data_IF_575856010325
#
_entry.id   IF_575856010325
#
_cell.length_a   1.000
_cell.length_b   1.000
_cell.length_c   1.000
_cell.angle_alpha   90.00
_cell.angle_beta   90.00
_cell.angle_gamma   90.00
#
_symmetry.space_group_name_H-M   'P 1'
#
loop_
_entity.id
_entity.type
_entity.pdbx_description
1 polymer ?
#
# COMPACT_ATOMS: atom_id res chain seq x y z
N UNK A 1 -23.95 23.06 -46.73
CA UNK A 1 -24.73 22.48 -45.62
C UNK A 1 -24.07 21.26 -44.93
N UNK A 2 -23.49 20.00 -45.70
CA UNK A 2 -22.91 19.45 -44.72
C UNK A 2 -21.68 18.98 -44.36
N UNK A 3 -20.91 20.56 -45.02
CA UNK A 3 -19.76 20.61 -44.30
C UNK A 3 -19.71 21.24 -43.17
N UNK A 4 -20.36 22.25 -43.04
CA UNK A 4 -20.67 23.01 -41.59
C UNK A 4 -20.78 22.23 -40.81
N UNK A 5 -22.34 21.13 -40.75
CA UNK A 5 -22.54 20.04 -40.04
C UNK A 5 -21.46 19.00 -39.11
N UNK A 6 -20.71 18.75 -40.19
CA UNK A 6 -19.42 18.00 -40.23
C UNK A 6 -18.50 18.61 -39.28
N UNK A 7 -17.99 19.99 -39.14
CA UNK A 7 -17.08 20.73 -38.46
C UNK A 7 -17.88 21.06 -37.43
N UNK A 8 -19.32 21.24 -37.11
CA UNK A 8 -19.79 21.54 -35.85
C UNK A 8 -19.17 19.62 -34.87
N UNK A 9 -19.65 19.37 -35.70
CA UNK A 9 -19.38 17.68 -35.01
C UNK A 9 -18.09 17.27 -34.49
N UNK A 10 -17.21 17.79 -35.28
CA UNK A 10 -15.93 17.88 -35.19
C UNK A 10 -15.49 18.46 -33.74
N UNK A 11 -15.59 19.91 -33.71
CA UNK A 11 -15.54 20.84 -33.12
C UNK A 11 -16.39 20.60 -31.24
N UNK A 12 -17.63 19.98 -31.43
CA UNK A 12 -17.88 19.23 -30.20
C UNK A 12 -17.22 18.11 -29.67
N UNK A 13 -16.58 17.30 -30.44
CA UNK A 13 -15.81 16.01 -30.23
C UNK A 13 -14.52 16.56 -29.37
N UNK A 14 -13.87 17.76 -29.97
CA UNK A 14 -12.32 18.22 -29.44
C UNK A 14 -13.02 19.13 -28.20
N UNK A 15 -13.63 19.42 -28.15
CA UNK A 15 -14.46 20.03 -27.09
C UNK A 15 -14.32 18.79 -25.81
N UNK A 16 -15.07 17.90 -26.16
CA UNK A 16 -15.42 16.54 -25.38
C UNK A 16 -13.82 16.14 -25.06
N UNK A 17 -12.89 16.10 -25.29
CA UNK A 17 -11.76 15.60 -25.46
C UNK A 17 -10.85 16.32 -24.54
N UNK A 18 -10.75 18.08 -25.04
CA UNK A 18 -10.35 19.04 -23.55
C UNK A 18 -11.25 18.69 -22.38
N UNK A 19 -11.80 18.91 -22.25
CA UNK A 19 -12.49 18.66 -21.18
C UNK A 19 -12.22 17.45 -20.04
N UNK A 20 -12.20 16.17 -20.90
CA UNK A 20 -12.41 15.07 -20.35
C UNK A 20 -11.14 14.25 -20.04
N UNK A 21 -9.91 14.07 -21.45
CA UNK A 21 -8.83 13.67 -21.40
C UNK A 21 -7.83 14.63 -21.53
N UNK A 22 -7.12 14.22 -20.18
CA UNK A 22 -5.83 14.63 -19.95
C UNK A 22 -4.52 14.07 -20.83
N UNK A 23 -4.17 15.06 -21.71
CA UNK A 23 -3.04 14.99 -22.97
C UNK A 23 -1.45 14.45 -22.38
N UNK A 24 -1.38 14.94 -20.86
CA UNK A 24 -0.10 14.82 -20.02
C UNK A 24 0.17 13.70 -19.02
N UNK A 25 -0.97 13.56 -18.77
CA UNK A 25 -1.29 12.16 -17.60
C UNK A 25 -2.43 10.97 -18.36
N UNK A 26 -1.82 9.56 -18.68
CA UNK A 26 -2.77 8.49 -18.37
C UNK A 26 -2.97 7.64 -17.24
N UNK A 27 -4.11 6.61 -17.21
CA UNK A 27 -4.51 6.06 -16.18
C UNK A 27 -3.23 5.40 -15.12
N UNK A 28 -2.22 4.94 -15.63
CA UNK A 28 -1.02 3.87 -14.90
C UNK A 28 0.09 4.38 -15.44
N UNK A 29 0.26 5.74 -15.22
CA UNK A 29 1.40 6.71 -16.20
C UNK A 29 2.60 6.24 -14.63
N UNK A 30 1.97 6.35 -13.61
CA UNK A 30 2.97 6.07 -12.52
C UNK A 30 3.47 4.60 -11.79
N UNK A 31 2.84 3.97 -12.63
CA UNK A 31 2.11 2.43 -12.25
C UNK A 31 3.80 2.21 -11.68
N UNK A 32 4.78 1.82 -12.66
CA UNK A 32 5.96 1.73 -12.81
C UNK A 32 6.60 2.54 -11.59
N UNK A 33 6.52 3.52 -10.83
CA UNK A 33 7.21 4.85 -10.90
C UNK A 33 6.81 4.92 -9.02
N UNK A 34 5.99 3.48 -8.93
CA UNK A 34 5.35 3.51 -7.43
C UNK A 34 6.58 2.97 -6.25
N UNK A 35 7.04 3.44 -5.17
CA UNK A 35 7.97 2.61 -4.43
C UNK A 35 7.35 1.76 -3.93
N UNK A 36 8.50 0.48 -3.44
CA UNK A 36 8.04 -0.48 -2.99
C UNK A 36 7.04 -0.49 -1.33
N UNK A 37 6.71 -1.43 -1.13
CA UNK A 37 6.05 -1.30 0.29
C UNK A 37 7.35 -1.81 1.05
N UNK A 38 7.02 -0.98 2.12
CA UNK A 38 8.62 -1.02 3.12
C UNK A 38 7.62 -2.02 4.37
N UNK A 39 8.90 -2.95 4.64
CA UNK A 39 8.79 -4.02 5.90
C UNK A 39 9.11 -3.22 6.98
N UNK A 40 7.98 -3.10 7.83
CA UNK A 40 8.79 -2.19 9.33
C UNK A 40 9.22 -2.89 9.94
N UNK A 41 10.02 -1.94 11.12
CA UNK A 41 11.23 -3.41 12.02
C UNK A 41 9.73 -4.05 12.74
N UNK A 42 10.76 -5.17 13.10
CA UNK A 42 9.97 -6.66 13.77
C UNK A 42 9.32 -5.58 15.48
N UNK A 43 10.60 -5.12 16.02
CA UNK A 43 9.91 -4.21 17.19
C UNK A 43 8.84 -3.46 17.53
N UNK A 44 9.00 -2.64 15.95
CA UNK A 44 7.56 -1.34 15.95
C UNK A 44 6.43 -2.03 15.99
N UNK A 45 6.48 -3.28 15.04
CA UNK A 45 4.93 -4.53 14.74
C UNK A 45 4.87 -4.92 16.28
N UNK A 46 5.74 -5.25 17.01
CA UNK A 46 5.28 -6.11 18.34
C UNK A 46 5.13 -4.84 19.43
N UNK A 47 5.37 -3.75 19.32
CA UNK A 47 4.84 -2.92 20.31
C UNK A 47 3.45 -2.23 19.65
N UNK A 48 3.33 -2.01 18.61
CA UNK A 48 2.00 -1.42 17.84
C UNK A 48 0.99 -2.66 18.37
N UNK A 49 1.35 -3.69 18.36
CA UNK A 49 0.33 -4.75 18.62
C UNK A 49 0.03 -5.15 19.91
N UNK A 50 0.87 -4.78 21.08
CA UNK A 50 0.38 -4.81 22.27
C UNK A 50 -0.30 -3.61 22.66
N UNK A 51 -0.31 -2.29 22.00
CA UNK A 51 -1.12 -1.40 22.16
C UNK A 51 -2.02 -1.33 22.04
N UNK A 52 -2.62 -2.21 20.74
CA UNK A 52 -3.95 -2.57 19.86
C UNK A 52 -4.51 -3.59 21.18
N UNK A 53 -3.66 -4.52 21.68
CA UNK A 53 -4.42 -5.70 22.60
C UNK A 53 -4.38 -5.13 23.97
N UNK A 54 -3.80 -4.00 24.68
CA UNK A 54 -4.00 -3.35 25.80
C UNK A 54 -5.52 -2.61 26.06
N UNK A 55 -6.31 -2.42 25.13
CA UNK A 55 -7.07 -1.85 24.77
C UNK A 55 -8.42 -2.51 25.34
N UNK A 56 -8.20 -3.91 24.93
CA UNK A 56 -8.98 -4.98 24.71
C UNK A 56 -9.32 -6.15 25.93
N UNK A 57 -7.91 -6.81 26.49
CA UNK A 57 -7.59 -7.78 27.20
C UNK A 57 -7.74 -7.17 28.90
N UNK A 58 -8.11 -7.83 29.43
CA UNK A 58 -7.17 -7.67 31.08
C UNK A 58 -6.01 -7.69 31.67
N UNK A 59 -5.94 -6.92 32.64
CA UNK A 59 -4.33 -6.86 32.78
C UNK A 59 -3.39 -7.98 32.46
N UNK A 60 -3.66 -9.25 33.18
CA UNK A 60 -3.18 -10.81 33.61
C UNK A 60 -3.17 -11.45 32.25
N UNK A 61 -4.08 -11.25 31.16
CA UNK A 61 -3.92 -11.24 30.06
C UNK A 61 -3.08 -11.05 29.02
N UNK A 62 -3.01 -9.51 29.16
CA UNK A 62 -2.00 -8.59 28.67
C UNK A 62 -0.49 -8.84 29.18
N UNK A 63 0.00 -9.18 30.26
CA UNK A 63 0.99 -9.42 30.81
C UNK A 63 1.53 -10.98 30.11
N UNK A 64 0.17 -12.03 30.03
CA UNK A 64 0.92 -13.07 29.81
C UNK A 64 0.98 -12.73 28.00
N UNK A 65 -0.04 -12.19 26.96
CA UNK A 65 0.51 -11.64 25.90
C UNK A 65 2.03 -10.98 25.68
N UNK A 66 2.52 -9.86 26.46
CA UNK A 66 3.48 -9.18 26.45
C UNK A 66 4.61 -10.57 26.31
N UNK A 67 4.72 -11.16 27.63
CA UNK A 67 5.53 -12.02 27.52
C UNK A 67 5.98 -13.15 26.38
N UNK A 68 4.37 -13.45 25.19
CA UNK A 68 4.76 -14.56 24.44
C UNK A 68 5.28 -13.38 23.15
N UNK A 69 4.89 -11.88 22.99
CA UNK A 69 4.94 -11.04 21.97
C UNK A 69 6.56 -10.74 21.95
N UNK A 70 7.14 -10.59 23.57
CA UNK A 70 8.77 -10.62 23.35
C UNK A 70 9.55 -11.57 23.12
N UNK A 71 8.93 -13.19 23.71
CA UNK A 71 9.89 -14.13 23.39
C UNK A 71 9.75 -14.59 21.29
N UNK A 72 8.72 -14.60 21.29
CA UNK A 72 8.51 -14.44 19.70
C UNK A 72 9.61 -13.10 18.87
N UNK A 73 9.70 -12.32 19.34
CA UNK A 73 10.44 -10.77 18.91
C UNK A 73 11.92 -11.39 18.78
N UNK A 74 11.79 -12.08 20.11
CA UNK A 74 13.81 -12.67 20.58
C UNK A 74 13.73 -14.04 20.02
N UNK A 75 13.05 -14.51 19.39
CA UNK A 75 12.98 -16.20 18.84
C UNK A 75 12.36 -16.50 17.40
N UNK A 76 11.71 -17.30 17.22
CA UNK A 76 11.26 -17.92 15.75
C UNK A 76 10.61 -16.24 15.23
N UNK A 77 10.35 -15.33 15.96
CA UNK A 77 10.44 -14.00 14.80
C UNK A 77 11.04 -13.21 14.32
N UNK A 78 11.84 -13.25 14.72
CA UNK A 78 13.21 -12.69 14.17
C UNK A 78 13.38 -13.47 13.07
N UNK A 79 13.55 -14.69 12.52
CA UNK A 79 13.73 -15.82 11.68
C UNK A 79 12.76 -15.50 10.66
N UNK A 80 11.74 -15.83 11.31
CA UNK A 80 11.04 -15.45 10.22
C UNK A 80 10.71 -13.51 9.83
N UNK A 81 11.37 -12.60 10.51
CA UNK A 81 10.91 -11.48 9.70
C UNK A 81 12.36 -11.50 9.15
N UNK A 82 13.25 -11.91 9.42
CA UNK A 82 14.23 -12.19 7.96
C UNK A 82 14.33 -12.54 7.26
N UNK A 83 13.52 -13.82 6.83
CA UNK A 83 13.00 -14.77 5.54
C UNK A 83 12.02 -13.70 4.92
N UNK A 84 11.14 -13.07 5.80
CA UNK A 84 10.41 -12.14 4.98
C UNK A 84 10.67 -11.09 4.61
N UNK A 85 12.15 -10.31 4.86
CA UNK A 85 12.69 -9.15 4.40
C UNK A 85 13.77 -9.82 2.79
N UNK A 86 14.09 -10.83 3.04
CA UNK A 86 14.64 -11.40 1.86
C UNK A 86 13.25 -11.72 1.12
N UNK A 87 12.18 -12.52 0.83
CA UNK A 87 11.38 -12.45 0.13
C UNK A 87 10.78 -11.09 -0.55
N UNK A 88 10.83 -10.47 0.71
CA UNK A 88 10.26 -8.75 -0.14
C UNK A 88 11.30 -7.67 -1.05
N UNK A 89 12.50 -8.57 -1.08
CA UNK A 89 13.18 -8.01 -2.01
C UNK A 89 13.46 -8.92 -3.27
N UNK A 90 12.81 -9.71 -3.38
CA UNK A 90 12.29 -10.70 -4.26
C UNK A 90 11.15 -10.82 -5.22
N UNK A 91 10.71 -9.98 -4.43
CA UNK A 91 8.84 -9.61 -4.99
C UNK A 91 8.65 -9.26 -6.48
N UNK A 92 10.26 -8.30 -6.87
CA UNK A 92 10.20 -7.87 -8.16
C UNK A 92 10.35 -8.98 -9.30
N UNK A 93 9.41 -9.99 -9.47
CA UNK A 93 9.11 -10.48 -10.82
C UNK A 93 8.04 -10.01 -11.62
#
# INVERSE_FOLDING_TARGET
MDEMNRAAREAARNEKKRLYISESEKTFSYDENRPDLPVPPLGQTIKKYLDSVRAIVSEEDYKATEAIAKQFASGVGAKLHEKLLQKAKHSLV
#
